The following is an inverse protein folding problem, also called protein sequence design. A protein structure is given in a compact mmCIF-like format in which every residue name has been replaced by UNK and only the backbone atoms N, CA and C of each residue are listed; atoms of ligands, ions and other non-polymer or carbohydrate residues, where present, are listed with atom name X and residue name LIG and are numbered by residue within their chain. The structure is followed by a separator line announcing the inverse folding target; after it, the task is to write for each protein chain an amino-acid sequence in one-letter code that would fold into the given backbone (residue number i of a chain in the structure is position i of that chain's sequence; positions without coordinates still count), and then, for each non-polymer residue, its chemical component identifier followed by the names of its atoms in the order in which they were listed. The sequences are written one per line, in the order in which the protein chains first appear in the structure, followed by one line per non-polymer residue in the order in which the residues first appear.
data_IF_710024248510
#
_entry.id   IF_710024248510
#
_cell.length_a   1.000
_cell.length_b   1.000
_cell.length_c   1.000
_cell.angle_alpha   90.00
_cell.angle_beta   90.00
_cell.angle_gamma   90.00
#
_symmetry.space_group_name_H-M   'P 1'
#
loop_
_entity.id
_entity.type
_entity.pdbx_description
1 polymer ?
#
# COMPACT_ATOMS: atom_id res chain seq x y z
N UNK A 1 -14.42 4.06 2.51
CA UNK A 1 -14.89 3.28 2.10
C UNK A 1 -13.98 2.03 2.15
N UNK A 2 -14.28 1.03 2.65
CA UNK A 2 -13.49 0.35 2.17
C UNK A 2 -13.90 -0.75 0.75
N UNK A 3 -12.40 -0.91 -0.12
CA UNK A 3 -13.08 -1.41 -1.31
C UNK A 3 -11.94 -2.80 -1.72
N UNK A 4 -12.19 -3.08 -2.88
CA UNK A 4 -11.48 -4.94 -3.28
C UNK A 4 -10.07 -4.19 -3.15
N UNK A 5 -9.62 -3.01 -3.78
CA UNK A 5 -7.81 -3.02 -4.21
C UNK A 5 -7.47 -2.59 -2.41
N UNK A 6 -7.75 -2.43 -1.44
CA UNK A 6 -7.48 -2.02 -0.38
C UNK A 6 -7.52 -3.71 0.78
N UNK A 7 -8.77 -4.51 -0.15
CA UNK A 7 -8.53 -6.03 0.59
C UNK A 7 -7.50 -6.70 -0.34
N UNK A 8 -6.89 -5.82 -1.24
CA UNK A 8 -5.58 -7.18 -1.88
C UNK A 8 -4.35 -6.65 -0.81
N UNK A 9 -4.26 -4.94 -0.96
CA UNK A 9 -3.42 -4.54 -0.12
C UNK A 9 -2.70 -5.21 1.18
N UNK A 10 -3.82 -4.81 1.67
CA UNK A 10 -4.48 -5.58 3.50
C UNK A 10 -3.78 -7.12 2.91
N UNK A 11 -4.06 -8.00 2.14
CA UNK A 11 -3.62 -9.59 2.05
C UNK A 11 -2.18 -9.41 2.03
N UNK A 12 -1.79 -8.99 1.32
CA UNK A 12 -0.70 -8.76 0.69
C UNK A 12 1.05 -8.00 1.75
N UNK A 13 -0.29 -7.35 2.49
CA UNK A 13 0.84 -6.32 3.51
C UNK A 13 0.80 -7.65 4.84
N UNK A 14 -0.59 -8.11 5.02
CA UNK A 14 -0.72 -8.76 6.46
C UNK A 14 0.63 -10.08 5.89
N UNK A 15 0.40 -10.64 4.80
CA UNK A 15 1.31 -11.68 4.67
C UNK A 15 2.65 -11.15 5.05
N UNK A 16 3.26 -10.19 4.43
CA UNK A 16 4.87 -9.79 4.54
C UNK A 16 4.68 -9.60 6.05
N UNK A 17 3.76 -8.97 6.94
CA UNK A 17 4.14 -9.09 8.59
C UNK A 17 4.07 -10.20 9.29
N UNK A 18 3.39 -11.50 8.77
CA UNK A 18 3.72 -12.66 9.55
C UNK A 18 5.06 -12.95 8.58
N UNK A 19 5.41 -13.27 7.77
CA UNK A 19 6.74 -13.42 7.61
C UNK A 19 7.78 -12.86 8.12
N UNK A 20 7.85 -11.70 8.09
CA UNK A 20 8.79 -10.68 9.00
C UNK A 20 8.80 -10.82 10.53
N UNK A 21 7.40 -11.48 11.17
CA UNK A 21 7.46 -11.59 12.50
C UNK A 21 7.94 -13.14 12.63
N UNK A 22 7.72 -14.17 11.92
CA UNK A 22 8.63 -15.34 11.74
C UNK A 22 10.18 -14.89 11.91
N UNK A 23 10.62 -14.74 10.34
CA UNK A 23 11.90 -14.39 10.74
C UNK A 23 12.56 -13.63 11.66
N UNK A 24 11.99 -12.81 12.25
CA UNK A 24 12.36 -12.09 14.01
C UNK A 24 11.64 -12.10 14.82
N UNK A 25 11.38 -13.07 14.82
CA UNK A 25 10.44 -13.50 16.16
C UNK A 25 11.50 -13.40 17.70
N UNK A 26 12.69 -13.36 17.47
CA UNK A 26 13.62 -13.70 19.08
C UNK A 26 13.86 -11.96 19.12
N UNK A 27 13.93 -11.24 17.69
CA UNK A 27 13.94 -9.34 17.83
C UNK A 27 12.94 -8.83 19.13
N UNK A 28 13.78 -7.75 19.39
CA UNK A 28 13.00 -7.03 20.44
C UNK A 28 11.85 -6.00 19.73
N UNK A 29 10.91 -5.49 20.41
CA UNK A 29 10.03 -4.46 19.61
C UNK A 29 10.32 -3.43 18.97
N UNK A 30 11.66 -2.94 19.42
CA UNK A 30 12.47 -1.73 19.09
C UNK A 30 13.16 -2.56 17.90
N UNK A 31 13.48 -3.34 17.71
CA UNK A 31 14.13 -4.15 16.23
C UNK A 31 13.42 -4.48 15.19
N UNK A 32 12.11 -5.03 15.68
CA UNK A 32 10.99 -4.99 14.64
C UNK A 32 10.87 -4.12 14.22
N UNK A 33 10.16 -2.84 15.03
CA UNK A 33 10.21 -1.60 13.96
C UNK A 33 10.79 -1.21 12.82
N UNK A 34 12.32 -1.06 13.23
CA UNK A 34 13.05 -0.71 12.19
C UNK A 34 13.06 -1.85 11.04
N UNK A 35 12.83 -3.33 11.33
CA UNK A 35 12.50 -4.07 10.44
C UNK A 35 11.90 -3.83 9.43
N UNK A 36 10.41 -3.24 10.06
CA UNK A 36 9.46 -2.85 9.02
C UNK A 36 9.38 -1.87 8.43
N UNK A 37 10.26 -0.82 9.74
CA UNK A 37 10.92 0.62 8.67
C UNK A 37 11.76 0.04 7.38
N UNK A 38 12.28 -0.44 7.14
CA UNK A 38 13.14 -0.92 6.02
C UNK A 38 12.51 -1.32 4.91
N UNK A 39 11.79 -2.54 5.33
CA UNK A 39 10.77 -3.30 4.20
C UNK A 39 10.18 -2.00 3.64
N UNK A 40 9.17 -1.50 4.58
CA UNK A 40 8.58 0.12 4.16
C UNK A 40 9.27 0.86 3.08
N UNK A 41 10.71 1.06 3.44
CA UNK A 41 11.25 2.60 2.36
C UNK A 41 11.94 1.66 1.52
N UNK A 42 12.12 0.10 1.63
CA UNK A 42 12.96 -0.14 0.30
C UNK A 42 11.61 -1.25 -0.61
N UNK A 43 10.23 -0.91 -0.56
CA UNK A 43 9.02 -1.09 -1.25
C UNK A 43 8.82 -2.53 -1.23
N UNK A 44 9.44 -3.18 -0.10
CA UNK A 44 8.48 -4.52 -0.14
C UNK A 44 7.27 -5.02 -0.11
N UNK A 45 6.41 -3.27 0.64
CA UNK A 45 4.89 -3.45 0.92
C UNK A 45 4.39 -2.72 -0.14
N UNK A 46 2.96 -3.15 -0.08
CA UNK A 46 2.40 -2.37 -1.40
C UNK A 46 1.51 -1.14 -0.48
N UNK A 47 1.04 -0.17 -1.49
CA UNK A 47 0.01 0.88 -1.18
C UNK A 47 -0.88 1.50 -2.44
N UNK A 48 -1.72 1.52 -2.06
CA UNK A 48 -2.12 2.29 -3.37
C UNK A 48 -1.99 4.04 -3.28
N UNK A 49 -2.03 3.54 -5.20
CA UNK A 49 -1.66 4.67 -5.37
C UNK A 49 -2.17 5.96 -5.62
N UNK A 50 -1.67 7.08 -5.20
CA UNK A 50 -1.94 8.48 -5.05
C UNK A 50 -0.95 9.38 -5.86
N UNK A 51 -1.76 10.51 -5.83
CA UNK A 51 -0.68 11.69 -5.91
C UNK A 51 -0.46 12.56 -4.97
N UNK A 52 0.00 13.44 -5.29
CA UNK A 52 0.80 14.07 -3.94
C UNK A 52 -0.75 15.09 -2.98
N UNK A 53 -1.22 15.23 -3.91
CA UNK A 53 -2.77 15.69 -3.37
C UNK A 53 -2.98 14.49 -2.51
N UNK A 54 -2.72 13.53 -3.00
CA UNK A 54 -3.70 12.41 -1.81
C UNK A 54 -5.05 11.48 -2.75
N UNK A 55 -4.96 12.29 -4.24
CA UNK A 55 -5.94 11.66 -5.02
C UNK A 55 -5.62 10.07 -5.74
N UNK A 56 -6.09 9.40 -5.19
CA UNK A 56 -5.92 7.94 -5.91
C UNK A 56 -5.74 8.32 -7.43
N UNK A 57 -5.03 7.27 -7.62
CA UNK A 57 -4.57 6.47 -9.27
C UNK A 57 -4.70 5.68 -10.01
N UNK A 58 -5.34 5.33 -11.05
CA UNK A 58 -5.67 4.30 -11.65
C UNK A 58 -4.03 3.74 -12.29
N UNK A 59 -3.97 2.59 -12.29
CA UNK A 59 -2.29 2.05 -13.12
C UNK A 59 -2.27 2.92 -14.23
N UNK A 60 -2.76 3.77 -14.64
CA UNK A 60 -2.27 4.26 -16.02
C UNK A 60 -1.78 6.03 -16.05
N UNK A 61 -1.77 6.11 -14.28
CA UNK A 61 -1.51 7.24 -13.78
C UNK A 61 -3.03 8.68 -13.72
N UNK A 62 -3.78 7.86 -14.42
CA UNK A 62 -4.94 8.88 -14.30
C UNK A 62 -5.87 8.95 -12.67
N UNK A 63 -6.26 10.41 -12.43
CA UNK A 63 -7.11 10.52 -11.36
C UNK A 63 -8.25 10.04 -11.34
N UNK A 64 -8.95 9.15 -10.12
CA UNK A 64 -9.86 8.48 -10.70
C UNK A 64 -11.02 9.54 -9.44
N UNK A 65 -11.71 9.82 -10.31
CA UNK A 65 -13.18 10.38 -9.97
C UNK A 65 -14.07 9.96 -9.41
N UNK A 66 -13.63 10.08 -7.77
CA UNK A 66 -14.35 8.97 -6.65
C UNK A 66 -15.77 9.56 -6.49
N UNK A 67 -16.43 10.70 -7.08
CA UNK A 67 -17.89 10.70 -7.32
C UNK A 67 -18.73 9.74 -7.68
N UNK A 68 -18.32 9.75 -9.14
CA UNK A 68 -18.71 8.77 -9.99
C UNK A 68 -18.51 6.82 -9.54
N UNK A 69 -18.03 7.20 -8.56
CA UNK A 69 -18.02 5.36 -7.90
C UNK A 69 -18.27 5.76 -6.26
N UNK A 70 -19.14 6.35 -6.21
CA UNK A 70 -20.10 6.84 -4.79
C UNK A 70 -20.63 5.14 -4.53
N UNK A 71 -20.28 3.89 -3.77
CA UNK A 71 -20.76 3.21 -3.07
C UNK A 71 -20.65 2.11 -4.23
N UNK A 72 -20.00 2.03 -4.97
CA UNK A 72 -19.15 0.78 -5.19
C UNK A 72 -17.85 0.10 -5.27
N UNK A 73 -18.07 -1.06 -5.25
CA UNK A 73 -17.07 -1.87 -4.83
C UNK A 73 -16.01 -2.11 -6.16
N UNK A 74 -14.85 -2.51 -6.16
CA UNK A 74 -13.70 -2.51 -7.41
C UNK A 74 -13.50 -1.16 -8.31
N UNK A 75 -13.24 -0.79 -7.69
CA UNK A 75 -12.90 0.73 -8.13
C UNK A 75 -11.80 0.24 -9.19
N UNK A 76 -11.19 1.39 -9.80
CA UNK A 76 -9.92 1.25 -10.54
C UNK A 76 -8.94 1.35 -9.71
N UNK A 77 -8.51 1.56 -8.60
CA UNK A 77 -7.05 1.74 -7.73
C UNK A 77 -6.33 0.53 -8.34
N UNK A 78 -4.66 1.70 -8.50
CA UNK A 78 -4.04 0.15 -8.32
C UNK A 78 -2.88 0.33 -7.39
N UNK A 79 -2.57 -1.10 -7.00
CA UNK A 79 -1.52 -1.23 -6.39
C UNK A 79 0.06 -0.91 -6.38
N UNK A 80 0.97 -0.02 -6.12
CA UNK A 80 2.02 -0.02 -6.34
C UNK A 80 2.88 -0.29 -4.99
N UNK A 81 4.38 -0.41 -5.25
CA UNK A 81 5.35 -0.47 -4.49
C UNK A 81 5.36 0.58 -3.12
N UNK A 82 5.64 0.35 -1.85
CA UNK A 82 5.67 1.45 -1.09
C UNK A 82 7.04 2.41 -1.24
N UNK A 83 7.58 1.76 -2.19
CA UNK A 83 8.71 3.03 -2.47
C UNK A 83 8.44 4.09 -3.32
N UNK A 84 7.12 3.56 -3.87
CA UNK A 84 6.17 4.72 -5.18
C UNK A 84 6.74 6.33 -4.64
N UNK A 85 7.73 6.66 -5.60
CA UNK A 85 7.16 8.61 -5.47
C UNK A 85 6.49 8.62 -6.12
N UNK A 86 5.68 9.49 -5.65
CA UNK A 86 5.00 10.77 -6.52
C UNK A 86 5.30 11.22 -8.24
N UNK A 87 4.67 11.03 -9.03
CA UNK A 87 5.64 11.33 -10.51
C UNK A 87 5.32 13.28 -10.22
N UNK A 88 6.75 13.77 -10.34
CA UNK A 88 6.43 14.77 -10.59
C UNK A 88 6.86 15.16 -12.09
N UNK A 89 5.77 15.80 -12.67
CA UNK A 89 5.48 16.18 -13.47
C UNK A 89 6.18 17.46 -14.15
#
# INVERSE_FOLDING_TARGET
LPDSMGSVMDAFNNQKGVDLGLQYSKDSAQAMVQVVLRSLTNGELCIIKADQSGRFLTCDNQPINMEKYSGCWNIPKCLVSSAWKFETK
#
